data_IF_276240784835
#
_entry.id   IF_276240784835
#
_cell.length_a   1.000
_cell.length_b   1.000
_cell.length_c   1.000
_cell.angle_alpha   90.00
_cell.angle_beta   90.00
_cell.angle_gamma   90.00
#
_symmetry.space_group_name_H-M   'P 1'
#
loop_
_entity.id
_entity.type
_entity.pdbx_description
1 polymer ?
#
# COMPACT_ATOMS: atom_id res chain seq x y z
N UNK A 1 -19.62 -2.38 7.46
CA UNK A 1 -20.29 -2.48 9.51
C UNK A 1 -19.15 -2.11 9.88
N UNK A 2 -18.46 -1.82 11.52
CA UNK A 2 -17.14 -1.51 12.06
C UNK A 2 -16.89 -3.33 12.06
N UNK A 3 -17.42 -4.30 11.84
CA UNK A 3 -16.89 -5.97 12.31
C UNK A 3 -16.02 -6.12 10.68
N UNK A 4 -16.87 -5.63 9.90
CA UNK A 4 -16.15 -5.72 8.20
C UNK A 4 -15.18 -5.36 7.90
N UNK A 5 -14.93 -3.91 8.58
CA UNK A 5 -13.85 -3.14 8.48
C UNK A 5 -12.21 -3.68 9.69
N UNK A 6 -12.72 -4.24 10.64
CA UNK A 6 -11.80 -4.90 11.16
C UNK A 6 -10.99 -6.08 10.45
N UNK A 7 -11.85 -7.03 10.18
CA UNK A 7 -11.70 -7.80 9.61
C UNK A 7 -10.60 -7.70 8.32
N UNK A 8 -11.32 -6.83 7.53
CA UNK A 8 -10.35 -5.88 6.26
C UNK A 8 -8.91 -5.56 6.92
N UNK A 9 -8.98 -4.91 8.16
CA UNK A 9 -7.98 -4.22 8.84
C UNK A 9 -6.97 -4.91 8.73
N UNK A 10 -7.36 -5.75 9.52
CA UNK A 10 -6.48 -7.27 9.90
C UNK A 10 -5.93 -8.25 8.62
N UNK A 11 -6.75 -8.24 7.62
CA UNK A 11 -5.90 -9.02 6.69
C UNK A 11 -5.11 -7.85 5.33
N UNK A 12 -5.56 -6.96 5.94
CA UNK A 12 -4.09 -5.85 5.35
C UNK A 12 -2.92 -5.59 6.07
N UNK A 13 -2.95 -5.51 7.45
CA UNK A 13 -1.87 -5.62 8.18
C UNK A 13 -0.51 -6.54 7.88
N UNK A 14 -1.56 -7.58 8.03
CA UNK A 14 -0.52 -8.93 7.99
C UNK A 14 0.23 -8.67 7.04
N UNK A 15 0.53 -8.36 5.53
CA UNK A 15 1.24 -7.60 4.51
C UNK A 15 2.41 -6.67 4.88
N UNK A 16 2.07 -5.48 5.75
CA UNK A 16 2.64 -4.29 6.31
C UNK A 16 3.87 -4.54 6.94
N UNK A 17 5.09 -3.63 6.64
CA UNK A 17 5.79 -3.95 7.47
C UNK A 17 5.63 -2.94 8.39
N UNK A 18 6.24 -3.26 9.90
CA UNK A 18 5.99 -2.20 10.82
C UNK A 18 6.05 -1.04 10.41
N UNK A 19 5.36 0.42 10.96
CA UNK A 19 5.37 1.49 10.15
C UNK A 19 5.23 1.69 9.32
N UNK A 20 4.48 0.84 8.38
CA UNK A 20 3.91 1.12 7.03
C UNK A 20 2.18 1.88 7.65
N UNK A 21 2.30 3.12 6.49
CA UNK A 21 1.27 3.78 7.09
C UNK A 21 0.17 3.19 5.70
N UNK A 22 -1.09 3.17 6.51
CA UNK A 22 -2.57 2.99 5.98
C UNK A 22 -3.40 3.85 5.41
N UNK A 23 -3.46 4.30 4.25
CA UNK A 23 -4.25 5.90 4.47
C UNK A 23 -5.38 5.36 3.28
N UNK A 24 -6.63 5.75 3.61
CA UNK A 24 -7.66 5.67 2.84
C UNK A 24 -8.46 6.65 2.74
N UNK A 25 -9.70 6.83 2.22
CA UNK A 25 -10.99 7.34 2.05
C UNK A 25 -11.69 6.89 2.22
N UNK A 26 -13.53 8.00 2.13
CA UNK A 26 -14.71 6.68 1.78
C UNK A 26 -15.21 6.52 2.94
N UNK A 27 -14.69 6.54 4.24
CA UNK A 27 -15.46 5.89 5.21
C UNK A 27 -16.62 6.41 5.83
N UNK A 28 -18.04 5.85 5.65
CA UNK A 28 -18.67 6.33 6.15
C UNK A 28 -19.01 6.70 7.59
N UNK A 29 -19.97 7.98 7.90
CA UNK A 29 -19.82 8.53 9.30
C UNK A 29 -20.34 7.66 10.14
N UNK A 30 -21.20 6.83 9.79
CA UNK A 30 -22.08 5.42 10.52
C UNK A 30 -21.20 4.59 10.94
N UNK A 31 -19.84 3.67 10.58
CA UNK A 31 -19.33 3.39 10.12
C UNK A 31 -17.83 4.02 11.57
N UNK A 32 -17.60 5.48 10.53
CA UNK A 32 -16.87 5.82 12.16
C UNK A 32 -16.85 5.93 13.67
N UNK A 33 -18.13 6.34 13.84
CA UNK A 33 -19.02 6.23 14.75
C UNK A 33 -19.23 4.78 15.63
N UNK A 34 -19.42 4.31 14.82
CA UNK A 34 -19.30 2.74 15.35
C UNK A 34 -17.96 2.14 15.60
N UNK A 35 -16.89 2.49 15.68
CA UNK A 35 -15.47 1.92 15.48
C UNK A 35 -14.96 1.91 17.20
N UNK A 36 -14.07 1.37 17.57
CA UNK A 36 -13.91 1.19 19.13
C UNK A 36 -11.99 1.46 18.89
N UNK A 37 -11.72 2.19 19.35
CA UNK A 37 -10.01 2.53 19.49
C UNK A 37 -9.45 1.08 20.03
N UNK A 38 -9.53 0.21 20.99
CA UNK A 38 -9.08 -0.69 21.47
C UNK A 38 -9.00 -2.18 20.38
N UNK A 39 -9.88 -1.79 19.47
CA UNK A 39 -10.03 -3.36 18.09
C UNK A 39 -8.84 -2.71 17.66
N UNK A 40 -8.90 -1.41 16.86
CA UNK A 40 -7.87 -0.59 16.01
C UNK A 40 -6.57 -1.15 16.48
N UNK A 41 -6.26 -0.59 17.83
CA UNK A 41 -5.15 -0.82 18.62
C UNK A 41 -4.35 -2.07 18.75
N UNK A 42 -5.36 -3.14 18.58
CA UNK A 42 -5.29 -4.74 18.84
C UNK A 42 -4.88 -5.34 17.76
N UNK A 43 -5.48 -4.57 16.64
CA UNK A 43 -5.22 -5.06 15.30
C UNK A 43 -4.15 -3.98 14.44
N UNK A 44 -3.68 -2.72 14.60
CA UNK A 44 -2.46 -2.15 13.89
C UNK A 44 -2.16 -1.35 14.46
N UNK A 45 -1.19 -1.97 16.23
CA UNK A 45 -0.23 -1.44 17.03
C UNK A 45 0.24 -0.56 16.44
N UNK A 46 1.80 -0.93 15.54
CA UNK A 46 3.07 -0.67 14.34
C UNK A 46 2.61 0.09 13.46
N UNK A 47 1.58 0.20 13.05
CA UNK A 47 1.04 0.71 11.33
C UNK A 47 0.20 1.62 11.76
N UNK A 48 0.74 3.17 11.70
CA UNK A 48 0.18 4.22 11.16
C UNK A 48 -0.94 4.19 10.58
N UNK A 49 -2.43 4.37 11.64
CA UNK A 49 -3.59 4.05 10.40
C UNK A 49 -4.20 5.72 10.40
N UNK A 50 -4.29 6.56 8.92
CA UNK A 50 -5.51 7.49 8.78
C UNK A 50 -6.15 7.42 7.48
N UNK A 51 -7.39 7.29 7.86
CA UNK A 51 -8.49 6.88 6.99
C UNK A 51 -9.73 8.37 6.93
N UNK A 52 -9.66 8.74 5.63
CA UNK A 52 -10.87 9.81 5.66
C UNK A 52 -12.10 9.61 5.08
N UNK A 53 -13.19 10.10 5.92
CA UNK A 53 -14.59 9.99 5.89
C UNK A 53 -14.72 10.37 4.62
N UNK A 54 -15.89 10.03 3.70
CA UNK A 54 -16.05 9.74 2.14
C UNK A 54 -16.37 11.82 1.92
N UNK A 55 -16.94 12.54 3.05
CA UNK A 55 -16.41 14.08 3.04
C UNK A 55 -15.04 14.17 4.09
N UNK A 56 -13.97 14.64 3.91
CA UNK A 56 -12.98 15.39 3.92
C UNK A 56 -13.03 16.24 5.64
N UNK A 57 -14.44 15.84 6.45
CA UNK A 57 -14.24 16.63 7.64
C UNK A 57 -14.02 15.64 9.01
N UNK A 58 -14.04 14.79 8.45
CA UNK A 58 -13.46 13.79 9.61
C UNK A 58 -12.33 12.70 9.10
N UNK A 59 -11.66 11.68 9.99
CA UNK A 59 -11.10 10.99 9.77
C UNK A 59 -10.67 9.97 10.55
N UNK A 60 -10.26 8.82 10.43
CA UNK A 60 -9.92 7.66 11.38
C UNK A 60 -7.97 7.68 11.67
N UNK A 61 -7.60 7.58 13.12
CA UNK A 61 -6.85 7.63 13.23
C UNK A 61 -6.48 7.11 14.73
N UNK A 62 -5.53 6.06 14.28
CA UNK A 62 -5.23 5.39 16.11
C UNK A 62 -3.98 6.32 16.85
N UNK A 63 -3.43 5.40 17.58
CA UNK A 63 -2.27 6.26 18.67
C UNK A 63 -0.65 6.21 17.77
N UNK A 64 -0.94 5.40 16.57
CA UNK A 64 0.40 4.88 15.98
C UNK A 64 0.95 6.51 15.34
N UNK A 65 -0.49 6.50 14.63
CA UNK A 65 -0.45 8.25 13.93
C UNK A 65 -0.78 9.09 14.83
N UNK A 66 -1.07 9.36 15.70
CA UNK A 66 -1.10 10.71 16.62
C UNK A 66 0.04 10.52 17.18
N UNK A 67 0.88 9.52 17.32
CA UNK A 67 2.40 10.02 17.87
C UNK A 67 3.47 10.56 16.79
N UNK A 68 3.05 10.73 15.83
CA UNK A 68 4.01 11.54 14.33
C UNK A 68 3.44 12.95 14.33
N UNK A 69 2.38 13.40 14.99
CA UNK A 69 1.70 14.84 14.82
C UNK A 69 1.82 15.14 16.62
N UNK A 70 2.36 14.56 17.29
CA UNK A 70 2.33 14.98 19.01
C UNK A 70 1.37 14.99 19.41
N UNK A 71 0.25 14.43 19.01
CA UNK A 71 -1.13 14.51 19.79
C UNK A 71 -1.12 13.22 20.17
N UNK A 72 -0.34 12.51 21.10
CA UNK A 72 -0.37 11.47 21.65
C UNK A 72 -1.08 11.29 22.94
N UNK A 73 -2.52 11.61 23.16
CA UNK A 73 -3.25 11.46 24.08
C UNK A 73 -4.00 10.35 24.43
N UNK A 74 -4.11 9.05 24.98
CA UNK A 74 -5.17 8.36 25.07
C UNK A 74 -6.76 8.57 25.30
N UNK A 75 -6.96 9.09 23.76
CA UNK A 75 -8.66 9.13 23.26
C UNK A 75 -9.61 7.92 23.11
N UNK A 76 -10.00 7.22 24.10
CA UNK A 76 -11.09 6.88 23.53
C UNK A 76 -11.68 6.17 22.32
N UNK A 77 -11.20 7.19 21.77
CA UNK A 77 -11.95 8.02 19.98
C UNK A 77 -10.92 7.31 19.25
N UNK A 78 -11.40 6.90 17.79
CA UNK A 78 -10.12 7.16 16.56
C UNK A 78 -10.19 8.13 15.85
N UNK A 79 -11.37 8.70 16.15
CA UNK A 79 -11.71 9.98 15.19
C UNK A 79 -11.09 11.11 15.52
N UNK A 80 -10.69 12.16 13.98
CA UNK A 80 -9.62 13.38 14.74
C UNK A 80 -10.77 13.77 13.47
N UNK A 81 -10.60 15.23 13.67
CA UNK A 81 -11.30 16.66 13.27
C UNK A 81 -10.11 17.91 13.42
N UNK A 82 -10.06 18.75 12.47
CA UNK A 82 -10.11 20.25 12.55
C UNK A 82 -8.71 19.98 12.35
N UNK A 83 -7.62 20.81 13.55
CA UNK A 83 -6.45 20.92 13.54
C UNK A 83 -6.19 19.28 14.16
N UNK A 84 -6.38 18.45 14.00
CA UNK A 84 -5.80 16.84 14.78
C UNK A 84 -5.95 16.55 13.03
N UNK A 85 -6.86 16.66 12.93
CA UNK A 85 -6.86 16.17 11.02
C UNK A 85 -6.07 17.15 10.12
N UNK A 86 -5.69 18.09 10.25
CA UNK A 86 -4.48 19.03 9.74
C UNK A 86 -3.31 18.80 10.18
N UNK A 87 -3.03 18.15 11.24
CA UNK A 87 -1.97 18.03 11.58
C UNK A 87 -1.01 16.45 11.37
N UNK A 88 -1.81 15.65 11.58
CA UNK A 88 -1.92 14.26 11.11
C UNK A 88 -1.60 13.88 9.59
N UNK A 89 -2.28 14.75 8.84
CA UNK A 89 -2.06 14.86 7.51
C UNK A 89 -1.00 15.40 6.41
N UNK A 90 -0.36 16.46 7.65
CA UNK A 90 1.34 17.26 7.23
C UNK A 90 1.58 15.69 7.68
N UNK A 91 1.71 14.75 8.27
CA UNK A 91 3.12 14.27 8.67
C UNK A 91 3.16 12.71 8.30
N UNK A 92 2.18 12.37 7.68
CA UNK A 92 2.32 11.25 6.48
C UNK A 92 3.09 11.80 5.35
N UNK A 93 4.14 10.65 5.29
CA UNK A 93 5.29 10.38 4.75
C UNK A 93 5.47 10.66 2.76
N UNK A 94 5.50 11.87 2.70
CA UNK A 94 5.94 11.80 1.04
C UNK A 94 6.08 10.33 0.07
N UNK A 95 6.85 10.06 0.65
CA UNK A 95 7.16 8.76 0.00
C UNK A 95 6.55 7.24 0.20
N UNK A 96 5.40 7.59 1.36
CA UNK A 96 5.08 6.35 1.18
C UNK A 96 4.29 5.37 0.62
N UNK A 97 3.92 6.00 -0.71
CA UNK A 97 3.61 5.26 -1.74
C UNK A 97 4.11 4.78 -2.55
N UNK A 98 6.00 5.50 -2.49
CA UNK A 98 6.51 4.86 -3.39
C UNK A 98 7.64 3.62 -3.02
N UNK A 99 7.36 3.41 -2.22
CA UNK A 99 8.85 1.99 -1.43
C UNK A 99 8.47 1.00 -2.66
N UNK A 100 8.33 1.00 -3.62
CA UNK A 100 8.17 0.26 -4.64
C UNK A 100 8.52 -1.44 -4.40
N UNK A 101 9.80 -1.35 -3.98
CA UNK A 101 10.68 -2.68 -4.24
C UNK A 101 10.31 -3.57 -2.58
N UNK A 102 9.64 -2.67 -1.67
CA UNK A 102 8.84 -3.37 -0.07
C UNK A 102 7.61 -4.11 -1.11
N UNK A 103 6.87 -3.26 -1.57
CA UNK A 103 5.04 -3.93 -2.15
C UNK A 103 5.49 -5.13 -2.80
N UNK A 104 6.54 -4.73 -4.13
CA UNK A 104 6.80 -5.91 -5.10
C UNK A 104 7.35 -7.31 -4.24
N UNK A 105 8.15 -6.87 -3.77
CA UNK A 105 8.73 -8.02 -2.73
C UNK A 105 7.82 -9.12 -1.62
N UNK A 106 6.69 -8.12 -0.72
CA UNK A 106 5.80 -8.40 -0.62
C UNK A 106 4.54 -9.03 -0.92
N UNK A 107 3.99 -8.67 -2.02
CA UNK A 107 3.21 -8.93 -3.59
C UNK A 107 3.81 -10.12 -3.71
N UNK A 108 5.08 -10.24 -4.26
CA UNK A 108 5.48 -11.41 -5.02
C UNK A 108 5.82 -12.75 -3.63
N UNK A 109 6.06 -13.03 -2.42
CA UNK A 109 5.83 -13.54 -1.54
C UNK A 109 4.74 -14.21 -0.99
N UNK A 110 3.53 -13.04 -1.37
CA UNK A 110 2.35 -13.43 -1.10
C UNK A 110 1.72 -14.37 -2.34
N UNK A 111 1.74 -13.81 -3.22
CA UNK A 111 1.68 -15.18 -4.55
C UNK A 111 2.00 -16.33 -4.61
N UNK A 112 3.36 -16.43 -4.09
CA UNK A 112 3.80 -17.62 -4.13
C UNK A 112 3.50 -18.22 -3.00
N UNK A 113 2.85 -18.12 -1.93
CA UNK A 113 2.59 -19.06 -1.07
C UNK A 113 1.10 -19.33 -1.22
N UNK A 114 0.78 -18.53 -2.50
CA UNK A 114 -0.83 -19.44 -2.96
C UNK A 114 -0.24 -20.77 -4.23
N UNK A 115 0.92 -20.62 -3.93
CA UNK A 115 1.70 -21.43 -5.55
C UNK A 115 1.77 -21.15 -7.17
N UNK A 116 1.45 -19.71 -6.74
CA UNK A 116 1.25 -18.81 -8.30
C UNK A 116 3.01 -18.73 -8.40
N UNK A 117 3.54 -19.24 -9.28
CA UNK A 117 4.72 -19.21 -10.29
C UNK A 117 5.07 -17.80 -10.78
N UNK A 118 4.02 -17.28 -11.68
CA UNK A 118 4.06 -16.32 -12.47
C UNK A 118 2.95 -15.42 -12.98
N UNK A 119 3.03 -13.95 -12.67
CA UNK A 119 1.89 -13.01 -12.53
C UNK A 119 2.12 -12.05 -13.98
N UNK A 120 1.35 -11.14 -14.27
CA UNK A 120 1.46 -10.28 -15.14
C UNK A 120 1.40 -8.94 -14.23
N UNK A 121 1.99 -7.95 -14.36
CA UNK A 121 2.26 -6.70 -13.59
C UNK A 121 1.47 -5.39 -14.52
N UNK A 122 0.41 -5.00 -14.71
CA UNK A 122 0.09 -4.01 -15.75
C UNK A 122 -0.79 -2.78 -14.41
N UNK A 123 0.05 -2.59 -14.20
CA UNK A 123 0.28 -1.28 -13.84
C UNK A 123 0.54 -0.05 -14.59
N UNK A 124 0.16 1.14 -13.99
CA UNK A 124 0.38 2.60 -15.39
C UNK A 124 2.11 2.61 -14.96
N UNK A 125 2.41 2.37 -14.25
CA UNK A 125 4.05 2.93 -14.40
C UNK A 125 4.93 1.96 -14.26
N UNK A 126 5.96 1.62 -15.95
CA UNK A 126 6.88 0.81 -15.92
C UNK A 126 7.76 0.59 -14.62
N UNK A 127 7.41 -0.58 -13.86
CA UNK A 127 8.31 -0.62 -13.00
C UNK A 127 9.73 -1.89 -12.97
N UNK A 128 9.84 -2.50 -14.56
CA UNK A 128 11.26 -3.34 -14.59
C UNK A 128 12.16 -3.36 -13.97
N UNK A 129 12.76 -1.74 -13.71
CA UNK A 129 14.19 -1.52 -12.42
C UNK A 129 13.88 -2.14 -10.97
N UNK A 130 12.79 -1.42 -10.79
CA UNK A 130 12.41 -2.52 -9.18
C UNK A 130 12.44 -4.39 -9.15
N UNK A 131 11.76 -4.89 -9.96
CA UNK A 131 11.85 -6.03 -10.29
C UNK A 131 13.02 -6.58 -10.31
N UNK A 132 13.93 -6.05 -11.57
CA UNK A 132 15.77 -6.31 -11.15
C UNK A 132 16.14 -6.37 -10.43
N UNK A 133 16.44 -5.30 -9.50
CA UNK A 133 16.92 -5.26 -8.23
C UNK A 133 16.22 -6.67 -7.39
N UNK A 134 14.82 -6.54 -7.07
CA UNK A 134 14.88 -7.75 -6.13
C UNK A 134 14.90 -8.75 -6.39
N UNK A 135 14.81 -8.95 -7.89
CA UNK A 135 15.53 -10.35 -8.58
C UNK A 135 16.89 -10.73 -9.11
N UNK A 136 17.73 -9.99 -8.30
CA UNK A 136 19.35 -10.13 -8.33
C UNK A 136 19.45 -10.02 -6.69
N UNK A 137 18.55 -9.55 -5.70
CA UNK A 137 19.02 -9.84 -4.60
C UNK A 137 18.20 -11.22 -4.02
N UNK A 138 17.76 -11.95 -4.66
CA UNK A 138 16.58 -13.16 -4.64
C UNK A 138 15.42 -12.85 -3.86
N UNK A 139 14.97 -11.81 -3.59
CA UNK A 139 13.74 -11.69 -2.69
C UNK A 139 12.20 -11.64 -3.69
N UNK A 140 12.66 -12.09 -5.40
CA UNK A 140 11.08 -12.06 -5.68
C UNK A 140 11.16 -13.71 -6.46
N UNK A 141 9.66 -13.86 -5.12
CA UNK A 141 9.62 -15.27 -5.24
C UNK A 141 8.78 -15.71 -7.06
N UNK A 142 7.76 -15.00 -7.26
CA UNK A 142 7.18 -14.95 -8.63
C UNK A 142 7.76 -14.49 -9.90
N UNK A 143 7.89 -15.09 -10.85
CA UNK A 143 7.91 -14.19 -12.16
C UNK A 143 7.44 -13.37 -12.68
N UNK A 144 8.04 -12.43 -13.04
CA UNK A 144 7.31 -11.02 -13.38
C UNK A 144 7.08 -10.81 -14.77
N UNK A 145 5.72 -10.77 -15.69
CA UNK A 145 6.38 -10.04 -16.87
C UNK A 145 5.47 -8.93 -16.85
N UNK A 146 6.17 -7.58 -16.77
CA UNK A 146 5.85 -6.17 -16.71
C UNK A 146 5.66 -5.21 -17.50
N UNK A 147 4.04 -5.07 -17.77
CA UNK A 147 3.58 -4.54 -18.66
C UNK A 147 4.16 -2.93 -18.57
N UNK A 148 4.24 -2.40 -19.69
CA UNK A 148 4.03 -0.47 -19.86
C UNK A 148 2.89 0.03 -20.84
N UNK A 149 2.75 1.51 -19.89
CA UNK A 149 1.64 1.94 -20.73
C UNK A 149 1.83 1.82 -22.62
N UNK A 150 0.35 1.51 -23.22
CA UNK A 150 0.45 1.31 -24.67
C UNK A 150 0.69 3.25 -25.01
N UNK A 151 0.13 3.74 -24.30
CA UNK A 151 0.29 5.11 -24.48
C UNK A 151 2.00 5.80 -24.40
N UNK A 152 2.78 4.96 -23.99
CA UNK A 152 4.35 5.27 -24.11
C UNK A 152 5.14 4.54 -24.27
N UNK A 153 4.60 3.50 -25.28
CA UNK A 153 5.23 2.52 -25.71
C UNK A 153 6.31 3.16 -27.21
N UNK A 154 6.13 4.11 -27.82
CA UNK A 154 6.71 4.91 -28.79
C UNK A 154 7.87 5.53 -28.71
N UNK A 155 7.85 6.18 -26.99
CA UNK A 155 8.90 7.15 -26.55
C UNK A 155 10.04 6.62 -25.98
N UNK A 156 10.14 5.16 -25.96
CA UNK A 156 11.13 4.42 -25.82
C UNK A 156 11.33 3.35 -27.06
N UNK A 157 11.83 4.14 -27.48
CA UNK A 157 11.94 3.52 -29.67
C UNK A 157 13.36 2.26 -29.64
N UNK A 158 14.10 1.85 -28.42
CA UNK A 158 14.04 0.39 -28.39
C UNK A 158 12.85 -0.31 -26.95
N UNK A 159 12.47 -0.82 -27.97
CA UNK A 159 11.61 -2.13 -27.74
C UNK A 159 12.49 -3.14 -26.90
N UNK A 160 12.21 -3.12 -25.76
CA UNK A 160 13.39 -3.42 -24.91
C UNK A 160 13.79 -4.95 -25.07
N UNK A 161 15.16 -4.96 -25.40
CA UNK A 161 15.71 -5.75 -25.76
C UNK A 161 15.11 -7.37 -25.38
N UNK A 162 15.05 -8.19 -25.99
CA UNK A 162 14.54 -9.87 -25.12
C UNK A 162 15.95 -10.16 -24.68
N UNK A 163 15.99 -9.46 -23.12
CA UNK A 163 17.37 -9.84 -22.64
C UNK A 163 17.18 -11.31 -22.61
N UNK A 164 18.28 -12.25 -22.82
CA UNK A 164 17.96 -13.55 -22.21
C UNK A 164 17.43 -13.84 -21.17
N UNK A 165 16.13 -14.34 -20.72
CA UNK A 165 15.19 -14.53 -20.00
C UNK A 165 16.15 -14.42 -18.48
N UNK A 166 15.79 -13.69 -17.84
CA UNK A 166 16.12 -13.12 -16.73
C UNK A 166 15.17 -13.87 -16.34
N UNK A 167 14.99 -15.60 -15.29
CA UNK A 167 14.36 -16.49 -15.23
C UNK A 167 13.42 -15.69 -13.93
N UNK A 168 13.33 -14.61 -13.66
CA UNK A 168 12.47 -13.65 -12.71
C UNK A 168 11.51 -12.65 -13.35
N UNK A 169 12.24 -11.92 -14.43
CA UNK A 169 11.77 -10.97 -15.44
C UNK A 169 11.66 -11.12 -16.36
N UNK A 170 10.51 -10.49 -17.24
CA UNK A 170 10.28 -10.15 -18.63
C UNK A 170 9.46 -8.84 -19.13
N UNK A 171 9.70 -8.19 -19.85
CA UNK A 171 9.11 -6.89 -20.19
C UNK A 171 8.94 -7.15 -21.70
N UNK A 172 7.91 -6.02 -22.11
CA UNK A 172 7.23 -6.07 -23.73
C UNK A 172 6.08 -6.47 -23.57
N UNK A 173 4.98 -6.39 -22.78
CA UNK A 173 3.98 -6.62 -22.64
C UNK A 173 3.18 -4.91 -22.98
N UNK A 174 2.37 -4.37 -23.65
CA UNK A 174 1.86 -3.41 -23.62
C UNK A 174 0.40 -3.48 -23.08
N UNK A 175 -0.39 -2.54 -22.35
CA UNK A 175 -1.62 -2.01 -21.51
C UNK A 175 -2.20 -1.01 -22.03
N UNK A 176 -3.56 -0.98 -23.01
CA UNK A 176 -4.65 0.20 -23.16
C UNK A 176 -5.61 0.28 -21.96
N UNK A 177 -5.49 1.81 -21.76
CA UNK A 177 -6.65 2.15 -20.73
C UNK A 177 -7.92 2.30 -21.52
#
# INVERSE_FOLDING_TARGET
>A
RPEEFYEQLKFYVRFLPKGRWILGSGASKELIAGLKAAEIERIAPDNPLFIYAADPSEAIANSAARKFSGLADANDSVTVREIELARIARVVPTDHIRRWAEIAETASNYAASYGITSVQDTDSDARAYVYRELAAAGKLKTRIYDCSSLSNWFTKQTLPLREAPENMLRTGCLKGF
#
